data_IF_848968834469
#
_entry.id   IF_848968834469
#
_cell.length_a   1.000
_cell.length_b   1.000
_cell.length_c   1.000
_cell.angle_alpha   90.00
_cell.angle_beta   90.00
_cell.angle_gamma   90.00
#
_symmetry.space_group_name_H-M   'P 1'
#
loop_
_entity.id
_entity.type
_entity.pdbx_description
1 polymer ?
#
# COMPACT_ATOMS: atom_id res chain seq x y z
N UNK A 1 -14.29 -16.01 -0.95
CA UNK A 1 -13.85 -14.30 -1.00
C UNK A 1 -14.72 -13.63 -1.70
N UNK A 2 -15.18 -13.54 -3.23
CA UNK A 2 -16.48 -12.94 -3.50
C UNK A 2 -17.64 -12.83 -2.52
N UNK A 3 -18.12 -13.91 -2.09
CA UNK A 3 -18.87 -14.25 -1.16
C UNK A 3 -18.51 -12.62 0.56
N UNK A 4 -17.51 -12.81 0.42
CA UNK A 4 -17.12 -11.77 1.46
C UNK A 4 -17.13 -10.35 1.04
N UNK A 5 -16.99 -9.53 0.00
CA UNK A 5 -16.82 -8.53 -0.95
C UNK A 5 -18.24 -8.12 -1.24
N UNK A 6 -19.30 -9.09 -1.73
CA UNK A 6 -20.78 -8.46 -1.55
C UNK A 6 -20.92 -8.40 0.05
N UNK A 7 -20.96 -8.97 0.58
CA UNK A 7 -21.60 -9.36 2.53
C UNK A 7 -20.70 -7.42 2.40
N UNK A 8 -19.33 -7.28 2.25
CA UNK A 8 -18.92 -5.89 2.71
C UNK A 8 -19.69 -4.59 2.04
N UNK A 9 -19.88 -4.78 0.55
CA UNK A 9 -20.52 -3.96 0.09
C UNK A 9 -21.97 -3.84 0.48
N UNK A 10 -22.82 -4.75 0.68
CA UNK A 10 -23.97 -5.03 1.27
C UNK A 10 -24.23 -3.90 2.97
N UNK A 11 -23.17 -4.18 3.99
CA UNK A 11 -22.84 -3.71 4.90
C UNK A 11 -22.69 -2.15 4.35
N UNK A 12 -21.83 -1.41 3.62
CA UNK A 12 -21.74 -0.17 3.70
C UNK A 12 -23.07 -0.22 2.49
N UNK A 13 -24.05 -0.73 2.05
CA UNK A 13 -25.25 0.26 1.42
C UNK A 13 -26.20 0.08 2.43
N UNK A 14 -25.71 -0.44 3.75
CA UNK A 14 -26.78 -0.01 4.44
C UNK A 14 -26.98 0.92 5.61
N UNK A 15 -25.51 2.05 4.82
CA UNK A 15 -25.15 3.19 5.32
C UNK A 15 -24.57 3.18 6.57
N UNK A 16 -24.13 4.23 7.00
CA UNK A 16 -23.17 4.11 8.29
C UNK A 16 -24.12 4.53 9.57
N UNK A 17 -24.72 3.46 10.59
CA UNK A 17 -25.53 3.74 11.33
C UNK A 17 -24.52 2.71 12.55
N UNK A 18 -23.83 3.45 13.05
CA UNK A 18 -23.46 3.21 14.76
C UNK A 18 -23.04 1.82 14.95
N UNK A 19 -22.74 1.23 13.97
CA UNK A 19 -22.21 -0.24 14.29
C UNK A 19 -23.54 -1.39 14.31
N UNK A 20 -24.88 -0.47 14.46
CA UNK A 20 -25.91 -1.43 15.49
C UNK A 20 -26.51 -2.19 13.71
N UNK A 21 -26.58 -3.31 14.53
CA UNK A 21 -27.37 -4.46 13.45
C UNK A 21 -28.37 -3.59 12.75
N UNK A 22 -28.78 -3.87 11.14
CA UNK A 22 -30.03 -3.04 10.74
C UNK A 22 -31.20 -3.75 11.63
N UNK A 23 -32.45 -2.64 11.91
CA UNK A 23 -33.32 -3.03 12.35
C UNK A 23 -34.27 -3.82 11.81
N UNK A 24 -34.86 -5.36 12.00
CA UNK A 24 -35.75 -5.88 11.62
C UNK A 24 -36.68 -5.46 10.52
N UNK A 25 -37.40 -5.53 9.16
CA UNK A 25 -38.29 -5.55 8.95
C UNK A 25 -38.81 -6.78 9.24
N UNK A 26 -39.78 -6.88 9.80
CA UNK A 26 -41.30 -7.87 10.77
C UNK A 26 -41.86 -8.47 9.16
N UNK A 27 -42.24 -9.81 9.68
CA UNK A 27 -43.07 -10.84 9.18
C UNK A 27 -42.48 -11.50 8.32
N UNK A 28 -42.68 -13.32 8.64
CA UNK A 28 -44.01 -13.94 8.30
C UNK A 28 -43.20 -14.51 6.88
N UNK A 29 -42.44 -16.10 7.04
CA UNK A 29 -42.74 -17.07 6.43
C UNK A 29 -41.89 -18.30 7.05
N UNK A 30 -42.22 -19.24 7.51
CA UNK A 30 -41.41 -20.28 7.75
C UNK A 30 -41.17 -21.34 6.74
N UNK A 31 -40.06 -20.60 6.32
CA UNK A 31 -39.25 -22.58 5.18
C UNK A 31 -37.61 -22.87 5.70
N UNK A 32 -37.68 -24.16 4.78
CA UNK A 32 -36.80 -25.05 5.32
C UNK A 32 -35.70 -25.19 4.97
N UNK A 33 -34.90 -24.76 5.77
CA UNK A 33 -33.52 -24.79 5.93
C UNK A 33 -32.46 -24.72 7.60
N UNK A 34 -31.65 -25.31 7.66
CA UNK A 34 -30.83 -24.66 9.00
C UNK A 34 -30.33 -23.57 8.19
N UNK A 35 -30.85 -22.60 8.71
CA UNK A 35 -29.69 -20.95 8.59
C UNK A 35 -28.73 -21.05 9.82
N UNK A 36 -27.98 -20.79 8.75
CA UNK A 36 -26.22 -20.64 9.88
C UNK A 36 -26.51 -19.23 10.79
N UNK A 37 -27.77 -20.20 12.00
CA UNK A 37 -27.79 -18.63 13.05
C UNK A 37 -26.18 -18.75 14.11
N UNK A 38 -25.73 -17.47 13.82
CA UNK A 38 -24.36 -17.24 14.75
C UNK A 38 -25.19 -16.70 15.92
N UNK A 39 -25.58 -17.64 17.04
CA UNK A 39 -26.16 -17.22 18.78
C UNK A 39 -25.12 -16.95 19.60
N UNK A 40 -25.17 -16.01 20.18
CA UNK A 40 -23.95 -15.87 21.78
C UNK A 40 -22.72 -15.51 21.16
N UNK A 41 -22.51 -14.77 19.95
CA UNK A 41 -21.54 -14.13 19.38
C UNK A 41 -21.36 -13.18 19.70
N UNK A 42 -19.99 -12.95 20.49
CA UNK A 42 -19.19 -11.72 21.52
C UNK A 42 -18.48 -10.64 20.58
N UNK A 43 -19.71 -9.73 19.94
CA UNK A 43 -19.15 -8.70 19.43
C UNK A 43 -18.50 -7.28 20.22
N UNK A 44 -16.82 -6.98 19.28
CA UNK A 44 -16.18 -6.61 20.47
C UNK A 44 -15.80 -4.99 19.12
N UNK A 45 -16.28 -3.75 19.74
CA UNK A 45 -15.85 -3.09 19.23
C UNK A 45 -14.81 -2.15 19.79
N UNK A 46 -14.44 -0.98 19.29
CA UNK A 46 -13.04 0.08 20.29
C UNK A 46 -13.35 -0.08 21.76
N UNK A 47 -14.87 0.45 21.87
CA UNK A 47 -14.91 0.91 23.37
C UNK A 47 -16.45 -0.04 24.03
N UNK A 48 -16.57 -0.84 23.15
CA UNK A 48 -17.99 -1.24 23.50
C UNK A 48 -17.71 -3.28 23.64
N UNK A 49 -18.65 -3.99 24.28
CA UNK A 49 -18.17 -5.27 24.15
C UNK A 49 -19.77 -5.93 24.30
N UNK A 50 -20.30 -6.78 23.41
CA UNK A 50 -21.66 -7.39 23.30
C UNK A 50 -21.56 -8.60 23.04
N UNK A 51 -22.95 -9.03 23.95
CA UNK A 51 -23.29 -10.17 22.86
C UNK A 51 -24.53 -10.33 22.21
N UNK A 52 -24.53 -10.77 21.01
CA UNK A 52 -25.69 -10.47 20.19
C UNK A 52 -25.56 -12.13 19.41
N UNK A 53 -26.50 -12.12 18.80
CA UNK A 53 -27.09 -13.21 17.90
C UNK A 53 -27.46 -12.74 16.66
N UNK A 54 -26.60 -13.02 15.89
CA UNK A 54 -26.94 -12.31 13.99
C UNK A 54 -27.52 -13.43 12.89
N UNK A 55 -28.33 -12.81 12.57
CA UNK A 55 -29.14 -13.90 11.69
C UNK A 55 -28.68 -13.75 10.02
N UNK A 56 -28.96 -14.78 9.57
CA UNK A 56 -27.95 -14.91 7.85
C UNK A 56 -28.94 -14.06 7.13
N UNK A 57 -28.41 -13.63 6.13
CA UNK A 57 -29.49 -13.30 4.66
C UNK A 57 -29.31 -14.43 4.12
N UNK A 58 -30.45 -14.69 3.22
CA UNK A 58 -30.41 -15.58 2.41
C UNK A 58 -29.71 -16.56 1.62
N UNK A 59 -28.97 -15.40 1.01
CA UNK A 59 -27.66 -15.83 0.41
C UNK A 59 -26.67 -16.60 0.90
N UNK A 60 -26.32 -15.97 2.24
CA UNK A 60 -24.96 -16.29 2.94
C UNK A 60 -24.64 -17.89 3.55
N UNK A 61 -24.00 -18.08 3.36
CA UNK A 61 -23.56 -19.87 3.08
C UNK A 61 -22.37 -19.85 4.43
N UNK A 62 -21.25 -19.07 4.31
CA UNK A 62 -20.61 -18.88 5.57
C UNK A 62 -20.75 -18.23 6.78
N UNK A 63 -20.34 -18.61 7.78
CA UNK A 63 -19.86 -17.44 9.65
C UNK A 63 -19.84 -16.02 9.18
N UNK A 64 -18.45 -16.05 8.74
CA UNK A 64 -18.21 -14.89 7.91
C UNK A 64 -18.61 -13.75 7.03
N UNK A 65 -19.48 -14.28 6.02
CA UNK A 65 -20.54 -13.22 5.40
C UNK A 65 -21.39 -12.91 6.14
N UNK A 66 -22.33 -13.47 7.29
CA UNK A 66 -23.44 -12.72 8.57
C UNK A 66 -22.27 -12.40 9.12
N UNK A 67 -21.04 -12.02 9.69
CA UNK A 67 -20.55 -11.05 10.46
C UNK A 67 -20.39 -9.39 9.11
N UNK A 68 -19.33 -10.24 8.30
CA UNK A 68 -19.07 -8.99 7.60
C UNK A 68 -20.00 -7.81 6.85
N UNK A 69 -21.11 -8.88 7.24
CA UNK A 69 -22.86 -7.74 6.57
C UNK A 69 -23.14 -6.99 7.61
N UNK A 70 -22.65 -7.30 9.02
CA UNK A 70 -22.98 -6.50 9.91
C UNK A 70 -21.73 -6.12 10.07
N UNK A 71 -20.94 -6.18 9.62
CA UNK A 71 -19.61 -4.69 9.51
C UNK A 71 -18.27 -5.40 10.79
N UNK A 72 -18.50 -7.04 11.00
CA UNK A 72 -17.45 -7.77 11.90
C UNK A 72 -16.58 -8.67 11.35
N UNK A 73 -15.37 -8.84 11.73
CA UNK A 73 -14.63 -9.80 10.99
C UNK A 73 -14.22 -10.72 11.91
N UNK A 74 -14.15 -12.04 11.48
CA UNK A 74 -14.31 -12.84 12.46
C UNK A 74 -12.50 -13.16 12.86
N UNK A 75 -12.29 -13.05 13.94
CA UNK A 75 -10.24 -13.25 14.48
C UNK A 75 -10.01 -14.77 14.33
N UNK A 76 -10.75 -16.06 13.98
CA UNK A 76 -10.53 -17.17 14.78
C UNK A 76 -11.39 -18.06 13.72
N UNK A 77 -10.71 -19.07 12.90
CA UNK A 77 -11.48 -20.30 11.74
C UNK A 77 -11.83 -21.07 12.28
N UNK A 78 -11.56 -21.68 13.94
CA UNK A 78 -12.11 -22.52 14.51
C UNK A 78 -12.97 -22.65 15.51
N UNK A 79 -13.38 -21.67 16.17
CA UNK A 79 -14.49 -21.38 17.25
C UNK A 79 -14.80 -20.04 16.99
N UNK A 80 -15.85 -20.26 16.97
CA UNK A 80 -17.28 -18.96 16.82
C UNK A 80 -17.96 -18.15 18.05
N UNK A 81 -16.96 -18.56 19.14
CA UNK A 81 -17.23 -17.63 20.03
C UNK A 81 -16.11 -16.84 20.70
N UNK A 82 -15.08 -16.26 19.53
CA UNK A 82 -13.74 -15.48 20.15
C UNK A 82 -14.04 -14.45 19.25
N UNK A 83 -14.19 -13.38 19.61
CA UNK A 83 -14.21 -11.84 19.46
C UNK A 83 -14.07 -11.46 17.89
N UNK A 84 -15.13 -10.84 17.64
CA UNK A 84 -15.67 -10.60 16.48
C UNK A 84 -15.58 -8.73 16.38
N UNK A 85 -14.75 -8.30 15.36
CA UNK A 85 -14.07 -6.67 15.30
C UNK A 85 -14.79 -5.78 14.31
N UNK A 86 -15.57 -5.34 14.89
CA UNK A 86 -16.73 -4.22 14.38
C UNK A 86 -14.85 -3.36 13.96
N UNK A 87 -14.73 -2.57 12.77
CA UNK A 87 -14.16 -1.37 12.54
C UNK A 87 -12.56 -1.08 12.96
N UNK A 88 -12.38 -1.97 13.80
CA UNK A 88 -10.91 -2.07 14.16
C UNK A 88 -10.01 -2.25 12.99
N UNK A 89 -9.94 -3.17 12.26
CA UNK A 89 -8.90 -2.69 11.25
C UNK A 89 -8.80 -1.53 10.20
N UNK A 90 -10.05 -0.81 9.99
CA UNK A 90 -10.38 0.29 9.25
C UNK A 90 -9.51 1.14 10.47
N UNK A 91 -9.89 1.93 11.59
CA UNK A 91 -9.20 2.13 12.80
C UNK A 91 -7.69 1.64 12.66
N UNK A 92 -7.23 0.77 12.40
CA UNK A 92 -6.24 0.46 13.31
C UNK A 92 -5.54 0.87 11.43
N UNK A 93 -5.94 0.76 10.03
CA UNK A 93 -5.52 1.71 8.89
C UNK A 93 -5.20 2.65 9.35
N UNK A 94 -5.85 3.33 9.78
CA UNK A 94 -5.79 4.63 9.48
C UNK A 94 -4.84 5.46 10.64
N UNK A 95 -4.80 5.12 12.27
CA UNK A 95 -3.70 4.97 12.49
C UNK A 95 -2.62 4.53 12.38
N UNK A 96 -2.13 3.79 11.50
CA UNK A 96 -1.13 3.34 10.91
C UNK A 96 -0.49 4.12 9.59
N UNK A 97 -1.12 5.21 9.14
CA UNK A 97 -1.40 5.58 7.62
C UNK A 97 -0.68 6.96 8.61
N UNK A 98 -0.91 7.77 9.73
CA UNK A 98 -0.76 8.57 10.55
C UNK A 98 0.66 8.42 11.39
N UNK A 99 1.08 7.20 11.86
CA UNK A 99 2.32 7.04 12.49
C UNK A 99 2.34 5.18 11.99
N UNK A 100 3.26 5.50 11.30
CA UNK A 100 3.49 4.10 10.76
C UNK A 100 4.66 3.31 11.74
N UNK A 101 4.81 3.86 12.89
CA UNK A 101 5.39 3.29 13.86
C UNK A 101 4.18 2.60 15.09
N UNK A 102 3.30 2.91 14.84
CA UNK A 102 1.88 2.38 15.64
C UNK A 102 2.34 0.87 15.00
N UNK A 103 2.58 -0.32 15.90
CA UNK A 103 2.56 -1.61 15.58
C UNK A 103 1.31 -2.26 15.68
N UNK A 104 0.53 -3.01 14.74
CA UNK A 104 -0.06 -4.29 15.14
C UNK A 104 -0.05 -4.59 16.85
N UNK A 105 0.99 -4.80 17.16
CA UNK A 105 1.07 -5.53 18.73
C UNK A 105 0.52 -4.95 19.75
N UNK A 106 1.05 -2.93 19.42
CA UNK A 106 0.89 -2.34 20.27
C UNK A 106 -1.07 -1.97 20.06
N UNK A 107 -1.69 -2.05 18.99
CA UNK A 107 -2.86 -1.41 18.98
C UNK A 107 -3.87 -2.61 19.48
N UNK A 108 -3.24 -3.89 19.69
CA UNK A 108 -3.76 -4.96 19.88
C UNK A 108 -3.72 -4.90 21.39
N UNK A 109 -2.34 -4.45 22.10
CA UNK A 109 -2.57 -3.92 23.53
C UNK A 109 -3.52 -2.83 24.18
N UNK A 110 -3.26 -1.89 23.39
CA UNK A 110 -4.25 -0.89 23.61
C UNK A 110 -5.83 -1.47 23.42
N UNK A 111 -6.32 -2.25 22.80
CA UNK A 111 -7.62 -2.69 22.79
C UNK A 111 -8.20 -3.43 23.75
N UNK A 112 -7.03 -4.34 24.18
CA UNK A 112 -7.25 -5.08 25.79
C UNK A 112 -7.06 -4.58 26.80
N UNK A 113 -5.89 -3.23 26.61
CA UNK A 113 -6.75 -2.59 27.89
C UNK A 113 -7.88 -1.41 27.98
N UNK A 114 -8.58 -1.36 26.85
CA UNK A 114 -9.50 -0.58 26.80
C UNK A 114 -11.01 -1.52 27.30
N UNK A 115 -10.52 -2.66 27.18
CA UNK A 115 -11.46 -3.93 27.52
C UNK A 115 -11.21 -4.34 28.81
N UNK A 116 -10.14 -4.14 29.39
CA UNK A 116 -9.69 -4.39 31.19
C UNK A 116 -9.63 -5.83 30.23
N UNK A 117 -9.15 -6.59 29.70
CA UNK A 117 -8.89 -7.81 29.13
C UNK A 117 -7.13 -8.37 29.60
N UNK A 118 -6.53 -9.53 29.74
CA UNK A 118 -5.06 -9.34 29.99
C UNK A 118 -4.55 -9.57 28.20
N UNK A 119 -3.80 -9.24 27.78
CA UNK A 119 -3.33 -9.30 26.86
C UNK A 119 -2.35 -10.69 26.51
N UNK A 120 -2.41 -11.66 25.32
CA UNK A 120 -2.00 -12.96 24.71
C UNK A 120 -1.64 -12.50 23.33
N UNK A 121 -0.12 -13.04 23.47
CA UNK A 121 0.37 -12.79 22.23
C UNK A 121 -0.66 -13.69 20.86
N UNK A 122 -1.19 -14.72 21.35
CA UNK A 122 -2.07 -15.16 19.91
C UNK A 122 -3.13 -14.26 19.35
N UNK A 123 -3.87 -12.84 20.18
CA UNK A 123 -4.37 -12.10 19.53
C UNK A 123 -3.69 -10.84 18.89
N UNK A 124 -2.47 -10.77 19.04
CA UNK A 124 -1.71 -10.05 18.08
C UNK A 124 -1.99 -10.88 16.52
N UNK A 125 -1.93 -12.34 16.53
CA UNK A 125 -2.05 -13.00 15.46
C UNK A 125 -3.10 -13.24 14.93
N UNK A 126 -4.06 -13.31 15.62
CA UNK A 126 -5.80 -13.01 14.94
C UNK A 126 -5.63 -12.15 14.44
N UNK A 127 -5.57 -10.93 14.95
CA UNK A 127 -5.66 -9.45 14.68
C UNK A 127 -4.89 -9.29 12.99
N UNK A 128 -3.45 -9.77 13.03
CA UNK A 128 -2.57 -9.54 11.85
C UNK A 128 -3.49 -10.58 10.32
N UNK A 129 -3.88 -11.87 10.84
CA UNK A 129 -4.91 -12.41 9.94
C UNK A 129 -6.58 -11.79 10.06
N UNK A 130 -6.75 -11.44 10.82
CA UNK A 130 -7.83 -10.45 10.20
C UNK A 130 -7.72 -9.21 9.35
N UNK A 131 -6.40 -8.92 9.62
CA UNK A 131 -6.40 -7.28 8.98
C UNK A 131 -6.17 -7.60 7.44
N UNK A 132 -5.23 -8.67 7.39
CA UNK A 132 -5.03 -9.19 5.71
C UNK A 132 -6.49 -9.62 5.25
N UNK A 133 -7.02 -10.43 5.68
CA UNK A 133 -8.03 -10.94 5.26
C UNK A 133 -9.27 -9.36 5.10
N UNK A 134 -8.87 -8.02 5.65
CA UNK A 134 -9.57 -6.95 5.40
C UNK A 134 -9.17 -6.30 4.59
N UNK A 135 -7.96 -6.15 4.23
CA UNK A 135 -6.89 -5.57 3.10
C UNK A 135 -7.21 -6.42 1.92
N UNK A 136 -7.50 -7.12 1.89
CA UNK A 136 -8.07 -8.53 0.89
C UNK A 136 -9.33 -8.37 0.15
N UNK A 137 -10.62 -7.52 1.45
CA UNK A 137 -11.72 -7.57 0.71
C UNK A 137 -11.46 -6.15 0.07
N UNK A 138 -10.47 -5.15 1.16
CA UNK A 138 -10.75 -3.84 -0.12
C UNK A 138 -9.96 -4.05 -1.74
N UNK A 139 -9.15 -4.97 -1.72
CA UNK A 139 -8.21 -5.27 -2.67
C UNK A 139 -9.80 -5.51 -4.09
N UNK A 140 -10.20 -6.06 -3.55
CA UNK A 140 -10.82 -7.00 -4.13
C UNK A 140 -11.98 -5.93 -4.89
N UNK A 141 -12.84 -5.04 -3.86
CA UNK A 141 -13.58 -3.77 -3.79
C UNK A 141 -13.09 -2.86 -5.00
N UNK A 142 -11.97 -2.54 -4.90
CA UNK A 142 -11.07 -1.36 -5.90
C UNK A 142 -11.11 -1.83 -7.16
N UNK A 143 -10.37 -3.27 -7.48
CA UNK A 143 -10.64 -3.90 -8.57
C UNK A 143 -11.86 -3.96 -9.09
N UNK A 144 -13.15 -3.98 -8.75
CA UNK A 144 -14.24 -4.15 -8.66
C UNK A 144 -14.52 -2.73 -9.20
N UNK A 145 -13.93 -1.72 -8.25
CA UNK A 145 -14.25 -0.52 -9.08
C UNK A 145 -13.65 0.10 -10.44
N UNK A 146 -12.09 -0.13 -10.44
CA UNK A 146 -11.21 -0.39 -11.66
C UNK A 146 -11.91 -0.78 -12.53
N UNK A 147 -12.41 -1.87 -12.27
CA UNK A 147 -13.48 -2.50 -13.66
C UNK A 147 -14.53 -1.86 -14.24
N UNK A 148 -15.15 -1.52 -13.23
CA UNK A 148 -16.96 -0.60 -13.50
C UNK A 148 -16.27 0.97 -14.02
N UNK A 149 -15.15 1.73 -13.75
CA UNK A 149 -14.90 2.79 -14.43
C UNK A 149 -13.66 2.90 -15.56
N UNK A 150 -13.39 1.50 -15.85
CA UNK A 150 -12.77 1.19 -17.32
C UNK A 150 -11.56 1.19 -17.07
N UNK A 151 -10.90 1.42 -15.73
CA UNK A 151 -9.00 1.36 -15.47
C UNK A 151 -9.24 0.54 -15.26
N UNK A 152 -8.86 -0.80 -15.70
CA UNK A 152 -8.18 -2.09 -15.83
C UNK A 152 -7.66 -2.07 -17.09
N UNK A 153 -6.93 -1.32 -17.61
CA UNK A 153 -6.11 -1.50 -19.02
C UNK A 153 -4.65 -1.23 -18.17
N UNK A 154 -3.53 -2.36 -18.87
CA UNK A 154 -2.14 -1.70 -18.97
C UNK A 154 -1.80 -0.73 -18.67
N UNK A 155 -1.26 -0.28 -17.26
CA UNK A 155 -0.23 1.01 -17.64
C UNK A 155 -1.20 2.02 -17.41
N UNK A 156 -2.66 1.54 -16.74
CA UNK A 156 -3.62 2.74 -16.34
C UNK A 156 -3.19 3.86 -15.42
N UNK A 157 -2.95 3.49 -14.39
CA UNK A 157 -2.29 4.20 -13.55
C UNK A 157 -0.90 5.53 -14.29
N UNK A 158 -0.03 4.94 -14.92
CA UNK A 158 0.73 5.92 -15.12
C UNK A 158 0.24 6.72 -16.45
N UNK A 159 -0.64 6.48 -17.14
CA UNK A 159 -1.19 7.22 -18.52
C UNK A 159 -2.34 8.01 -17.66
N UNK A 160 -2.44 7.98 -16.43
CA UNK A 160 -3.68 8.84 -15.66
C UNK A 160 -3.76 9.47 -14.25
N UNK A 161 -2.32 9.08 -13.54
CA UNK A 161 -1.69 9.35 -12.09
C UNK A 161 -2.40 10.78 -11.83
N UNK A 162 -1.83 11.89 -12.85
CA UNK A 162 -1.25 13.06 -13.09
C UNK A 162 -2.56 13.77 -13.88
N UNK A 163 -3.62 14.34 -13.20
CA UNK A 163 -4.73 15.33 -14.24
C UNK A 163 -4.20 16.19 -14.77
N UNK A 164 -3.02 16.82 -14.30
CA UNK A 164 -2.62 18.18 -14.93
C UNK A 164 -1.46 17.52 -16.10
N UNK A 165 -0.78 16.44 -15.56
CA UNK A 165 0.25 15.54 -16.92
C UNK A 165 -0.28 15.20 -17.80
N UNK A 166 -1.48 14.40 -17.60
CA UNK A 166 -2.26 13.75 -18.37
C UNK A 166 -3.36 14.50 -19.19
N UNK A 167 -4.33 15.27 -19.28
CA UNK A 167 -5.17 16.65 -19.75
C UNK A 167 -4.19 17.07 -20.68
N UNK A 168 -4.56 16.55 -21.81
CA UNK A 168 -4.71 17.76 -22.86
C UNK A 168 -6.00 18.39 -23.96
N UNK A 169 -5.97 19.43 -24.03
CA UNK A 169 -6.59 20.31 -24.82
C UNK A 169 -6.99 20.01 -26.07
N UNK A 170 -8.00 20.74 -26.13
CA UNK A 170 -8.51 20.30 -27.51
C UNK A 170 -7.60 21.57 -28.69
N UNK A 171 -6.80 21.06 -29.44
CA UNK A 171 -6.06 21.71 -30.42
C UNK A 171 -4.92 22.33 -29.49
N UNK A 172 -4.57 21.40 -28.45
CA UNK A 172 -3.02 21.55 -27.69
C UNK A 172 -1.93 21.35 -29.06
N UNK A 173 -0.89 22.28 -29.12
CA UNK A 173 0.61 21.97 -29.85
C UNK A 173 0.93 20.70 -29.33
N UNK A 174 1.80 19.55 -30.20
CA UNK A 174 2.46 18.18 -29.89
C UNK A 174 3.56 19.03 -29.40
N UNK A 175 3.91 18.41 -27.94
CA UNK A 175 5.42 19.14 -27.56
C UNK A 175 6.48 17.70 -27.80
N UNK A 176 7.86 18.05 -27.74
CA UNK A 176 8.67 17.31 -27.87
C UNK A 176 8.68 16.28 -26.62
N UNK A 177 8.47 16.85 -25.73
CA UNK A 177 8.59 16.60 -24.31
C UNK A 177 7.41 16.48 -23.63
N UNK A 178 6.16 15.66 -23.48
CA UNK A 178 5.16 15.92 -22.52
C UNK A 178 4.95 16.00 -21.43
N UNK A 179 5.97 14.65 -20.50
CA UNK A 179 6.46 14.46 -19.35
C UNK A 179 8.00 15.28 -19.02
N UNK A 180 7.83 15.85 -17.53
CA UNK A 180 8.86 15.98 -17.18
C UNK A 180 8.83 14.99 -15.32
N UNK A 181 9.55 14.70 -15.20
CA UNK A 181 9.45 13.42 -14.20
C UNK A 181 10.78 13.79 -13.66
N UNK A 182 10.53 13.70 -12.19
CA UNK A 182 12.28 13.30 -11.26
C UNK A 182 12.01 11.87 -10.41
N UNK A 183 12.77 11.39 -10.48
CA UNK A 183 13.03 10.34 -10.15
C UNK A 183 13.97 10.70 -8.84
N UNK A 184 14.22 10.11 -7.45
CA UNK A 184 14.57 9.75 -6.66
C UNK A 184 14.78 8.57 -6.04
N UNK A 185 15.85 8.46 -4.81
CA UNK A 185 16.24 7.34 -4.01
C UNK A 185 16.43 7.15 -2.93
N UNK A 186 15.53 6.31 -2.11
CA UNK A 186 16.08 6.16 -0.75
C UNK A 186 16.24 4.94 -0.19
N UNK A 187 17.46 4.83 0.39
CA UNK A 187 17.73 3.47 1.09
C UNK A 187 17.25 3.19 2.27
N UNK A 188 16.73 1.92 2.30
CA UNK A 188 16.15 1.31 3.77
C UNK A 188 17.67 0.71 4.48
N UNK A 189 17.21 0.52 5.69
CA UNK A 189 18.08 -0.12 6.83
C UNK A 189 17.21 -1.51 7.08
N UNK A 190 17.06 -2.57 6.57
CA UNK A 190 16.87 -3.54 6.88
C UNK A 190 17.72 -5.17 7.05
N UNK A 191 17.84 -5.10 8.55
CA UNK A 191 18.59 -5.70 9.36
C UNK A 191 18.81 -7.33 8.86
N UNK A 192 17.37 -7.93 8.57
CA UNK A 192 17.29 -9.35 7.59
C UNK A 192 16.81 -9.60 6.56
N UNK A 193 17.49 -10.27 5.94
CA UNK A 193 16.55 -10.69 4.62
C UNK A 193 15.07 -11.79 5.37
N UNK A 194 14.47 -10.92 5.58
CA UNK A 194 12.98 -11.79 5.74
C UNK A 194 12.31 -11.82 4.07
N UNK A 195 12.46 -12.86 3.63
CA UNK A 195 12.09 -13.89 2.49
C UNK A 195 9.96 -12.76 2.15
N UNK A 196 9.89 -12.24 1.72
CA UNK A 196 8.88 -11.74 1.53
C UNK A 196 8.22 -11.99 0.26
N UNK A 197 7.19 -13.17 0.11
CA UNK A 197 6.70 -13.44 -1.25
C UNK A 197 6.10 -12.91 -1.82
N UNK A 198 5.04 -11.92 -1.16
CA UNK A 198 4.22 -11.00 -1.69
C UNK A 198 4.48 -9.98 -2.60
N UNK A 199 4.05 -10.01 -3.61
CA UNK A 199 4.13 -9.35 -5.36
C UNK A 199 3.06 -7.87 -4.49
N UNK A 200 3.95 -6.71 -5.05
CA UNK A 200 3.15 -5.25 -5.40
C UNK A 200 1.60 -5.77 -6.35
N UNK A 201 0.80 -5.03 -5.53
CA UNK A 201 -0.88 -5.26 -6.21
C UNK A 201 -1.27 -4.49 -6.98
N UNK A 202 0.14 -3.41 -7.10
CA UNK A 202 -0.55 -2.05 -8.04
C UNK A 202 0.46 -2.06 -9.02
N UNK A 203 -0.21 -1.35 -10.39
CA UNK A 203 0.48 -1.45 -11.30
C UNK A 203 1.50 -0.06 -11.49
N UNK A 204 1.58 0.81 -10.70
CA UNK A 204 2.78 1.68 -10.33
C UNK A 204 3.94 0.91 -10.32
N UNK A 205 4.10 0.02 -9.95
CA UNK A 205 5.00 -0.77 -9.10
C UNK A 205 5.68 -1.81 -10.04
N UNK A 206 7.36 -1.38 -10.54
CA UNK A 206 7.76 -1.84 -11.68
C UNK A 206 8.54 -3.73 -11.25
N UNK A 207 7.94 -4.64 -11.90
CA UNK A 207 8.41 -5.81 -11.22
C UNK A 207 10.09 -5.97 -11.36
N UNK A 208 11.01 -6.66 -10.62
CA UNK A 208 12.05 -7.42 -10.72
C UNK A 208 12.59 -7.56 -11.93
N UNK A 209 12.03 -8.26 -11.95
CA UNK A 209 12.21 -9.17 -13.97
C UNK A 209 12.14 -8.21 -15.26
N UNK A 210 11.05 -6.90 -14.86
CA UNK A 210 11.12 -5.73 -15.73
C UNK A 210 12.41 -5.15 -16.07
N UNK A 211 12.88 -4.74 -14.69
CA UNK A 211 14.03 -3.83 -14.20
C UNK A 211 15.26 -4.47 -14.63
N UNK A 212 15.43 -5.88 -14.65
CA UNK A 212 16.77 -6.70 -15.39
C UNK A 212 16.74 -6.59 -16.52
N UNK A 213 16.00 -6.28 -17.31
CA UNK A 213 16.29 -6.27 -18.76
C UNK A 213 16.99 -5.49 -18.42
N UNK A 214 17.40 -4.30 -18.08
CA UNK A 214 18.53 -3.16 -18.47
C UNK A 214 19.65 -3.32 -17.30
N UNK A 215 19.87 -4.57 -17.02
CA UNK A 215 21.10 -4.28 -15.71
C UNK A 215 22.37 -3.62 -16.65
N UNK A 216 22.35 -4.46 -17.87
CA UNK A 216 23.76 -4.26 -18.99
C UNK A 216 23.67 -3.00 -19.72
N UNK A 217 22.31 -2.14 -19.66
CA UNK A 217 22.72 -1.34 -21.05
C UNK A 217 23.56 -0.17 -20.60
N UNK A 218 23.71 0.12 -19.18
CA UNK A 218 24.99 1.34 -18.76
C UNK A 218 26.16 0.83 -19.45
N UNK A 219 26.63 -0.49 -19.36
CA UNK A 219 27.87 -0.71 -19.63
C UNK A 219 28.14 -1.45 -21.19
N UNK A 220 26.90 -1.17 -21.68
CA UNK A 220 27.06 -1.59 -23.16
C UNK A 220 27.72 0.04 -24.20
N UNK A 221 27.64 0.96 -23.68
CA UNK A 221 28.33 1.85 -24.02
C UNK A 221 30.03 1.32 -25.14
N UNK A 222 30.26 1.20 -25.83
CA UNK A 222 31.39 0.63 -26.64
C UNK A 222 32.22 1.53 -26.44
N UNK A 223 33.35 1.42 -25.61
CA UNK A 223 34.70 1.95 -25.78
C UNK A 223 34.63 2.52 -27.12
N UNK A 224 34.16 3.69 -27.53
CA UNK A 224 34.30 4.35 -28.46
C UNK A 224 35.78 4.71 -29.23
N UNK A 225 36.18 3.85 -30.13
CA UNK A 225 37.34 3.91 -30.39
C UNK A 225 37.94 5.61 -30.72
N UNK A 226 37.68 6.45 -30.42
CA UNK A 226 38.06 8.16 -30.16
C UNK A 226 39.38 8.04 -29.72
N UNK A 227 40.27 8.74 -30.12
CA UNK A 227 41.22 9.08 -29.51
C UNK A 227 41.10 10.12 -28.40
N UNK A 228 41.72 10.10 -27.37
CA UNK A 228 41.43 10.24 -25.86
C UNK A 228 41.34 11.97 -26.22
N UNK A 229 40.72 13.08 -26.55
CA UNK A 229 40.56 14.17 -26.32
C UNK A 229 39.40 14.56 -25.84
N UNK A 230 39.34 13.56 -24.64
CA UNK A 230 38.14 14.35 -23.10
C UNK A 230 38.14 15.87 -22.97
N UNK A 231 38.51 16.91 -23.35
CA UNK A 231 38.11 18.46 -23.32
C UNK A 231 36.88 18.32 -23.38
N UNK A 232 35.99 17.96 -22.07
CA UNK A 232 34.51 19.03 -21.59
C UNK A 232 34.65 20.52 -22.71
N UNK A 233 33.70 20.29 -23.86
CA UNK A 233 34.08 21.47 -24.34
C UNK A 233 33.50 22.87 -23.65
N UNK A 234 33.19 22.43 -22.49
CA UNK A 234 32.67 23.30 -21.26
C UNK A 234 33.83 24.81 -21.29
N UNK A 235 33.25 25.73 -22.46
CA UNK A 235 34.00 27.07 -22.13
C UNK A 235 34.09 27.60 -20.85
N UNK A 236 34.65 27.79 -19.78
CA UNK A 236 34.59 29.10 -18.88
C UNK A 236 35.09 29.89 -19.40
N UNK A 237 33.84 31.06 -18.90
CA UNK A 237 33.83 32.19 -19.30
C UNK A 237 35.39 33.09 -18.74
N UNK A 238 36.27 33.53 -19.33
CA UNK A 238 36.68 34.12 -18.85
C UNK A 238 36.85 35.03 -17.59
N UNK A 239 37.00 34.38 -16.46
CA UNK A 239 37.07 34.98 -14.91
C UNK A 239 37.45 36.62 -15.22
N UNK A 240 36.59 37.64 -14.63
CA UNK A 240 37.42 39.36 -14.72
C UNK A 240 37.88 39.28 -13.15
N UNK A 241 39.26 39.39 -13.05
CA UNK A 241 39.92 39.94 -12.17
C UNK A 241 38.72 40.60 -11.09
N UNK A 242 37.80 41.39 -11.58
CA UNK A 242 37.12 42.18 -10.74
C UNK A 242 36.06 41.70 -9.98
N UNK A 243 35.98 40.34 -10.40
CA UNK A 243 34.11 40.05 -10.16
C UNK A 243 35.07 38.78 -8.57
N UNK A 244 33.61 39.15 -7.53
CA UNK A 244 34.59 38.06 -6.77
C UNK A 244 33.85 36.28 -7.10
N UNK A 245 34.92 35.37 -6.69
CA UNK A 245 34.92 34.13 -7.43
C UNK A 245 33.52 33.61 -7.14
N UNK A 246 32.86 33.03 -8.25
CA UNK A 246 31.71 32.13 -8.25
C UNK A 246 31.84 31.06 -6.81
N UNK A 247 31.30 30.90 -6.60
CA UNK A 247 30.86 30.09 -5.26
C UNK A 247 30.63 28.90 -6.09
N UNK A 248 31.81 28.13 -6.15
CA UNK A 248 32.01 26.72 -7.08
C UNK A 248 30.84 25.70 -5.76
N UNK A 249 29.73 25.67 -6.46
CA UNK A 249 28.37 24.94 -5.63
C UNK A 249 28.82 23.58 -5.55
N UNK A 250 30.09 23.06 -6.65
CA UNK A 250 30.19 21.56 -6.20
C UNK A 250 31.22 20.66 -4.94
N UNK A 251 31.86 22.49 -4.78
CA UNK A 251 32.98 22.04 -3.75
C UNK A 251 31.87 22.28 -2.40
N UNK A 252 30.83 22.46 -2.17
CA UNK A 252 29.75 22.16 -1.18
C UNK A 252 28.69 21.19 -1.04
N UNK A 253 28.72 20.33 -2.27
CA UNK A 253 27.90 19.45 -2.38
C UNK A 253 28.45 18.21 -2.08
N UNK A 254 28.49 17.78 -0.92
CA UNK A 254 29.02 16.54 0.24
C UNK A 254 27.24 15.93 0.30
N UNK A 255 27.73 14.70 -1.14
CA UNK A 255 27.19 13.33 -0.79
C UNK A 255 26.89 13.15 0.63
N UNK A 256 25.24 12.64 1.15
CA UNK A 256 25.48 12.20 2.41
C UNK A 256 26.09 10.79 2.60
N UNK A 257 26.89 11.37 4.08
CA UNK A 257 27.63 10.64 4.69
C UNK A 257 29.10 9.97 4.10
N UNK A 258 29.94 9.50 5.12
CA UNK A 258 31.31 8.70 4.58
C UNK A 258 31.09 7.84 3.92
N UNK A 259 32.11 7.46 2.78
CA UNK A 259 32.04 6.33 2.41
C UNK A 259 32.00 4.99 2.84
N UNK A 260 32.48 4.96 4.03
CA UNK A 260 32.12 3.50 4.80
C UNK A 260 31.15 2.68 4.99
N UNK A 261 30.23 3.99 4.91
CA UNK A 261 28.86 3.65 4.93
C UNK A 261 27.98 3.14 4.03
N UNK A 262 29.07 3.54 2.61
CA UNK A 262 28.35 3.00 1.17
C UNK A 262 28.61 1.48 1.24
N UNK A 263 29.50 0.65 1.84
CA UNK A 263 29.52 -0.62 1.67
C UNK A 263 28.93 -1.54 2.29
N UNK A 264 28.36 -0.91 3.55
CA UNK A 264 27.15 -1.29 4.36
C UNK A 264 25.87 -1.88 3.58
N UNK A 265 25.54 -1.26 2.76
CA UNK A 265 24.38 -1.31 1.82
C UNK A 265 24.64 -2.86 0.91
N UNK A 266 25.65 -3.22 0.41
CA UNK A 266 26.09 -4.24 0.28
C UNK A 266 25.60 -5.46 0.53
N UNK A 267 25.54 -5.77 1.73
CA UNK A 267 24.69 -6.64 2.55
C UNK A 267 23.63 -7.32 2.43
N UNK A 268 22.89 -6.16 1.74
CA UNK A 268 21.26 -6.03 1.52
C UNK A 268 21.19 -6.50 -0.16
N UNK A 269 19.86 -7.19 -0.18
CA UNK A 269 19.61 -7.95 -1.60
C UNK A 269 18.72 -6.88 -1.81
N UNK A 270 18.09 -6.00 -1.05
CA UNK A 270 16.77 -4.85 -1.29
C UNK A 270 17.87 -3.81 -0.54
N UNK A 271 18.12 -2.59 -1.35
CA UNK A 271 19.09 -1.35 -0.91
C UNK A 271 17.72 -0.30 -0.40
N UNK A 272 16.93 -0.24 -0.50
CA UNK A 272 15.84 0.90 -0.90
C UNK A 272 14.85 1.38 -1.91
N UNK A 273 14.32 2.02 -2.36
CA UNK A 273 13.39 2.56 -3.27
C UNK A 273 13.65 3.47 -4.43
N UNK A 274 13.47 3.19 -5.40
CA UNK A 274 13.41 4.23 -6.69
C UNK A 274 11.40 4.55 -6.35
N UNK A 275 11.03 5.90 -6.73
CA UNK A 275 10.32 6.68 -7.11
C UNK A 275 10.42 7.71 -8.12
N UNK A 276 9.70 7.58 -9.05
CA UNK A 276 9.42 8.44 -9.97
C UNK A 276 8.12 9.18 -9.84
N UNK A 277 8.37 10.81 -9.67
CA UNK A 277 7.18 11.67 -9.47
C UNK A 277 7.06 12.40 -10.90
N UNK A 278 6.22 12.96 -10.93
CA UNK A 278 5.98 14.02 -11.51
C UNK A 278 6.10 15.82 -11.09
N UNK A 279 6.65 16.68 -11.99
CA UNK A 279 6.74 18.30 -11.14
C UNK A 279 5.20 18.33 -10.01
N UNK A 280 3.64 17.80 -10.44
CA UNK A 280 2.71 17.86 -9.31
C UNK A 280 3.13 16.90 -8.12
N UNK A 281 3.88 16.09 -8.27
CA UNK A 281 4.00 15.36 -6.83
C UNK A 281 3.41 13.71 -7.05
N UNK A 282 2.65 13.79 -8.76
CA UNK A 282 2.07 12.30 -8.36
C UNK A 282 3.16 11.51 -8.19
N UNK A 283 3.10 10.32 -7.81
CA UNK A 283 3.88 9.06 -8.29
C UNK A 283 3.09 8.28 -9.29
N UNK A 284 4.56 8.48 -10.25
CA UNK A 284 4.02 7.43 -11.63
C UNK A 284 4.43 6.17 -11.30
N UNK A 285 5.80 5.66 -11.30
CA UNK A 285 6.29 4.25 -10.95
C UNK A 285 7.08 4.31 -9.49
N UNK A 286 7.12 3.58 -9.17
CA UNK A 286 8.05 2.74 -8.09
C UNK A 286 9.00 1.47 -8.35
N UNK A 287 10.21 1.23 -7.87
CA UNK A 287 10.42 0.02 -7.62
C UNK A 287 11.79 -0.27 -6.90
N UNK A 288 12.04 -1.54 -6.61
CA UNK A 288 13.15 -1.52 -5.38
C UNK A 288 14.04 -2.02 -6.03
N UNK A 289 15.36 -0.91 -5.05
CA UNK A 289 16.95 -0.99 -5.54
C UNK A 289 17.19 -2.31 -4.98
N UNK A 290 17.35 -2.99 -6.09
CA UNK A 290 18.66 -4.50 -6.19
C UNK A 290 19.74 -4.54 -6.23
N UNK A 291 20.64 -4.82 -5.13
CA UNK A 291 21.91 -4.87 -5.60
C UNK A 291 22.20 -3.64 -6.44
N UNK A 292 22.36 -2.34 -6.51
CA UNK A 292 22.93 -1.15 -6.86
C UNK A 292 24.83 -1.37 -6.82
N UNK A 293 24.80 -1.40 -7.99
CA UNK A 293 26.28 -1.07 -8.49
C UNK A 293 27.23 0.22 -8.24
N UNK A 294 26.26 1.49 -7.96
CA UNK A 294 26.81 2.34 -7.60
C UNK A 294 27.46 2.87 -6.13
N UNK A 295 26.73 1.73 -5.25
CA UNK A 295 27.07 1.79 -3.60
C UNK A 295 28.13 1.01 -3.43
#
# INVERSE_FOLDING_TARGET
MPELVTAYLQYHSHGLGDGSPPQQLSDKAPLPVPRLRLSNVQLIDMFTQQQHTLNPMPDHQYPNEVLVSHGYLGMCTYIPQCCHLNLCPCFFRQAHRTCPQYSIQSFCQTLCHMHQVPYHAYLTKQLSVAYDVYLEILHCVDNQLKKAMGWDTPNWWLLNACPACCYKLKNEPSLDFEWLVSIDSNNFYGITPCLDTRHPRSDYWIDPDGVNNFQHEVNLKPMSTYPSNSHDDWEDEPSDPYLPKPINCVDQWCNAGPEYWKHMFSVFCESGIFIAVCWHHFILLACDMIKSSEL
#
